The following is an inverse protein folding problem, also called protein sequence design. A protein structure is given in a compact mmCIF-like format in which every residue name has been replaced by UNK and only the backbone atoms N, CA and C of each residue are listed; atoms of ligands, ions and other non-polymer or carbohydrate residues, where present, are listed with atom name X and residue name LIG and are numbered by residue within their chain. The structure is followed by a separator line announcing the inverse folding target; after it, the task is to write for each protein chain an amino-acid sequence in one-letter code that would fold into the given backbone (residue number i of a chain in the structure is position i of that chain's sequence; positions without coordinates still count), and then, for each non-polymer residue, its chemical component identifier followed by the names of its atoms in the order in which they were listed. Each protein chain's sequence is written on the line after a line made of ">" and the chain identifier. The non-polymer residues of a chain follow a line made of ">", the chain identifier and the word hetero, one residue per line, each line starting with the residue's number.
data_IF_897179962420
#
_entry.id   IF_897179962420
#
_cell.length_a   1.000
_cell.length_b   1.000
_cell.length_c   1.000
_cell.angle_alpha   90.00
_cell.angle_beta   90.00
_cell.angle_gamma   90.00
#
_symmetry.space_group_name_H-M   'P 1'
#
loop_
_entity.id
_entity.type
_entity.pdbx_description
1 polymer ?
#
# COMPACT_ATOMS: atom_id res chain seq x y z
N UNK A 1 -30.59 -37.64 39.57
CA UNK A 1 -29.54 -37.78 39.42
C UNK A 1 -29.17 -36.80 38.32
N UNK A 2 -28.60 -35.91 39.00
CA UNK A 2 -27.99 -34.60 38.21
C UNK A 2 -26.49 -35.02 37.74
N UNK A 3 -26.41 -35.29 36.63
CA UNK A 3 -25.05 -35.45 36.35
C UNK A 3 -23.91 -34.63 36.18
N UNK A 4 -22.68 -34.30 37.22
CA UNK A 4 -21.73 -33.42 36.94
C UNK A 4 -20.75 -33.72 35.53
N UNK A 5 -21.32 -32.47 34.79
CA UNK A 5 -20.24 -32.73 33.61
C UNK A 5 -18.86 -31.97 34.18
N UNK A 6 -18.26 -32.72 35.17
CA UNK A 6 -16.45 -32.80 35.14
C UNK A 6 -15.73 -34.12 34.87
N UNK A 7 -15.06 -33.51 33.94
CA UNK A 7 -13.66 -34.39 33.25
C UNK A 7 -14.41 -35.42 31.73
N UNK A 8 -14.89 -34.74 31.01
CA UNK A 8 -14.61 -35.38 29.53
C UNK A 8 -13.15 -35.09 28.82
N UNK A 9 -12.53 -36.30 29.31
CA UNK A 9 -11.16 -36.74 29.29
C UNK A 9 -11.05 -36.58 27.29
N UNK A 10 -12.14 -36.88 26.15
CA UNK A 10 -12.62 -36.56 24.79
C UNK A 10 -12.89 -35.19 24.41
N UNK A 11 -13.29 -34.18 25.12
CA UNK A 11 -13.64 -33.13 24.80
C UNK A 11 -12.56 -32.40 24.04
N UNK A 12 -12.87 -32.15 22.51
CA UNK A 12 -11.84 -31.48 21.97
C UNK A 12 -11.34 -30.16 22.02
N UNK A 13 -10.20 -30.06 22.17
CA UNK A 13 -9.59 -28.63 22.95
C UNK A 13 -10.38 -27.72 22.13
N UNK A 14 -10.71 -26.60 23.07
CA UNK A 14 -11.47 -25.75 22.21
C UNK A 14 -10.74 -25.18 21.76
N UNK A 15 -10.83 -24.84 19.65
CA UNK A 15 -9.81 -24.04 19.55
C UNK A 15 -10.45 -22.65 19.68
N UNK A 16 -9.09 -21.87 20.73
CA UNK A 16 -9.07 -20.46 20.72
C UNK A 16 -9.35 -19.76 19.38
N UNK A 17 -10.84 -19.28 19.11
CA UNK A 17 -10.26 -18.77 17.63
C UNK A 17 -9.60 -18.14 17.93
N UNK A 18 -8.56 -17.53 17.10
CA UNK A 18 -7.34 -16.67 17.13
C UNK A 18 -8.12 -15.24 16.91
N UNK A 19 -8.63 -14.73 18.28
CA UNK A 19 -8.97 -13.50 18.30
C UNK A 19 -8.81 -12.44 17.13
N UNK A 20 -9.74 -12.86 16.73
CA UNK A 20 -10.32 -11.97 14.97
C UNK A 20 -9.88 -10.43 15.91
N UNK A 21 -8.69 -10.23 15.26
CA UNK A 21 -8.23 -8.71 15.77
C UNK A 21 -9.45 -7.95 15.12
N UNK A 22 -10.12 -6.80 15.93
CA UNK A 22 -10.96 -5.96 15.26
C UNK A 22 -10.18 -5.46 14.09
N UNK A 23 -10.90 -5.09 12.97
CA UNK A 23 -10.45 -4.50 11.79
C UNK A 23 -9.41 -3.39 12.15
N UNK A 24 -9.56 -2.43 13.18
CA UNK A 24 -9.16 -1.35 13.89
C UNK A 24 -7.47 -1.70 14.76
N UNK A 25 -7.32 -3.15 15.27
CA UNK A 25 -6.48 -3.34 16.22
C UNK A 25 -5.27 -3.76 14.99
N UNK A 26 -5.90 -4.33 13.68
CA UNK A 26 -4.37 -4.89 13.07
C UNK A 26 -4.37 -3.61 12.21
N UNK A 27 -4.46 -1.94 11.98
CA UNK A 27 -3.86 -1.21 11.59
C UNK A 27 -2.76 -0.67 12.37
N UNK A 28 -2.38 -1.44 13.94
CA UNK A 28 -1.13 -0.91 14.67
C UNK A 28 -0.42 -1.74 13.75
N UNK A 29 -0.49 -2.75 13.04
CA UNK A 29 1.04 -3.42 12.60
C UNK A 29 1.56 -2.73 11.43
N UNK A 30 1.15 -1.57 10.75
CA UNK A 30 1.10 -0.77 9.74
C UNK A 30 2.51 0.53 10.92
N UNK A 31 3.82 0.45 10.51
CA UNK A 31 4.90 1.63 11.29
C UNK A 31 4.73 2.77 11.41
N UNK A 32 4.14 3.74 12.09
CA UNK A 32 3.75 4.94 12.12
C UNK A 32 5.04 5.37 11.46
N UNK A 33 4.87 6.25 10.60
CA UNK A 33 6.08 7.32 9.95
C UNK A 33 5.60 8.52 9.66
N UNK A 34 6.07 9.97 9.76
CA UNK A 34 5.52 10.94 9.15
C UNK A 34 5.35 11.11 7.48
N UNK A 35 4.04 12.03 7.26
CA UNK A 35 3.98 11.81 6.16
C UNK A 35 5.07 12.55 5.05
N UNK A 36 5.06 13.97 5.90
CA UNK A 36 6.31 14.67 5.33
C UNK A 36 8.22 14.29 5.15
N UNK A 37 8.10 13.16 6.28
CA UNK A 37 9.11 12.28 6.21
C UNK A 37 9.16 11.70 4.46
N UNK A 38 8.08 11.15 4.15
CA UNK A 38 7.87 10.36 2.78
C UNK A 38 8.26 11.43 2.06
N UNK A 39 7.09 12.57 1.93
CA UNK A 39 7.67 13.57 0.84
C UNK A 39 8.91 14.04 0.97
N UNK A 40 9.93 14.39 2.03
CA UNK A 40 11.32 14.63 1.57
C UNK A 40 12.08 14.01 1.34
N UNK A 41 11.84 12.49 1.68
CA UNK A 41 12.30 11.50 1.28
C UNK A 41 12.63 10.90 -0.46
N UNK A 42 11.28 11.34 -0.94
CA UNK A 42 10.70 11.20 -2.00
C UNK A 42 11.64 12.06 -2.72
N UNK A 43 11.77 13.04 -2.35
CA UNK A 43 12.04 14.08 -3.39
C UNK A 43 13.45 14.29 -3.21
N UNK A 44 14.12 14.08 -2.18
CA UNK A 44 15.50 13.82 -1.94
C UNK A 44 16.47 12.12 -2.85
N UNK A 45 15.59 11.68 -2.76
CA UNK A 45 15.82 10.18 -3.22
C UNK A 45 15.50 10.12 -4.93
N UNK A 46 15.01 11.09 -5.53
CA UNK A 46 14.05 11.33 -6.95
C UNK A 46 12.99 10.38 -7.17
N UNK A 47 12.60 9.93 -6.04
CA UNK A 47 11.15 8.83 -5.85
C UNK A 47 11.33 7.70 -5.89
N UNK A 48 12.59 7.26 -5.26
CA UNK A 48 12.96 6.12 -4.76
C UNK A 48 12.23 5.81 -4.05
N UNK A 49 12.01 6.77 -2.68
CA UNK A 49 11.69 6.24 -1.62
C UNK A 49 10.48 5.87 -2.03
N UNK A 50 9.27 6.83 -2.95
CA UNK A 50 8.21 6.22 -2.86
C UNK A 50 7.89 4.62 -3.58
N UNK A 51 8.76 4.46 -3.99
CA UNK A 51 8.92 2.99 -4.39
C UNK A 51 9.09 2.09 -3.22
N UNK A 52 9.80 2.38 -3.00
CA UNK A 52 9.82 1.44 -1.49
C UNK A 52 9.14 1.08 -0.21
N UNK A 53 8.05 2.81 -0.32
CA UNK A 53 7.15 3.24 0.17
C UNK A 53 6.01 1.69 0.09
N UNK A 54 5.26 2.14 -1.60
CA UNK A 54 4.61 1.47 -1.84
C UNK A 54 5.04 0.02 -1.69
N UNK A 55 6.03 -0.51 -1.96
CA UNK A 55 6.26 -2.13 -1.77
C UNK A 55 6.32 -2.75 -0.36
N UNK A 56 6.86 -1.71 0.51
CA UNK A 56 6.77 -2.37 1.70
C UNK A 56 5.34 -2.20 2.41
N UNK A 57 4.45 -1.55 2.26
CA UNK A 57 3.23 -1.14 2.70
C UNK A 57 2.00 -2.06 1.99
N UNK A 58 2.44 -1.90 1.00
CA UNK A 58 1.60 -3.39 0.67
C UNK A 58 1.70 -4.53 1.01
N UNK A 59 2.88 -5.09 1.05
CA UNK A 59 3.00 -6.45 1.55
C UNK A 59 2.51 -6.24 2.82
N UNK A 60 2.25 -5.44 3.76
CA UNK A 60 1.99 -5.40 5.26
C UNK A 60 -0.04 -5.71 5.04
N UNK A 61 -0.38 -4.81 3.97
CA UNK A 61 -1.61 -4.70 3.78
C UNK A 61 -2.05 -6.23 3.29
N UNK A 62 -1.13 -6.83 2.49
CA UNK A 62 -1.61 -8.44 1.97
C UNK A 62 -1.75 -9.04 2.98
N UNK A 63 -0.79 -9.07 4.24
CA UNK A 63 -0.82 -9.92 5.08
C UNK A 63 -2.49 -9.40 5.99
N UNK A 64 -2.62 -8.46 6.17
CA UNK A 64 -3.54 -8.14 6.79
C UNK A 64 -4.67 -8.42 6.46
N UNK A 65 -4.58 -8.92 4.90
CA UNK A 65 -6.03 -9.06 3.88
C UNK A 65 -5.96 -9.78 3.14
N UNK A 66 -5.58 -10.98 3.25
CA UNK A 66 -5.21 -12.23 2.57
C UNK A 66 -6.39 -12.83 1.84
N UNK A 67 -7.59 -12.78 1.90
CA UNK A 67 -9.01 -13.12 1.44
C UNK A 67 -8.80 -11.77 0.07
N UNK A 68 -8.05 -10.87 0.02
CA UNK A 68 -8.38 -9.98 -1.55
C UNK A 68 -7.01 -9.72 -1.23
N UNK A 69 -5.75 -9.81 -1.54
CA UNK A 69 -4.62 -9.09 -1.29
C UNK A 69 -4.55 -8.77 -3.46
N UNK A 70 -3.38 -7.79 -2.92
CA UNK A 70 -3.01 -6.81 -3.99
C UNK A 70 -1.85 -7.41 -4.67
N UNK A 71 -2.42 -8.00 -6.50
CA UNK A 71 -1.30 -8.82 -7.47
C UNK A 71 -0.22 -7.91 -7.19
N UNK A 72 1.03 -9.18 -6.71
CA UNK A 72 2.47 -8.98 -7.13
C UNK A 72 2.84 -7.61 -7.78
N UNK A 73 2.70 -7.70 -9.46
CA UNK A 73 3.03 -7.00 -10.51
C UNK A 73 2.06 -5.43 -10.64
N UNK A 74 0.81 -5.11 -9.60
CA UNK A 74 0.65 -3.92 -9.14
C UNK A 74 1.71 -3.30 -8.89
N UNK A 75 2.33 -4.04 -7.53
CA UNK A 75 3.52 -2.99 -6.60
C UNK A 75 4.38 -3.09 -7.19
N UNK A 76 5.23 -4.23 -7.88
CA UNK A 76 6.27 -4.44 -8.48
C UNK A 76 6.64 -4.01 -9.34
N UNK A 77 5.96 -3.95 -10.49
CA UNK A 77 6.38 -3.33 -11.61
C UNK A 77 6.51 -1.90 -11.90
N UNK A 78 6.25 -0.89 -10.74
CA UNK A 78 6.47 0.30 -11.22
C UNK A 78 8.08 0.80 -11.07
N UNK A 79 8.87 -0.31 -10.04
CA UNK A 79 9.94 -0.55 -9.50
C UNK A 79 11.04 -0.90 -11.11
N UNK A 80 10.23 -2.16 -11.79
CA UNK A 80 10.81 -2.61 -12.92
C UNK A 80 10.82 -1.13 -13.88
N UNK A 81 9.38 -0.97 -13.94
CA UNK A 81 9.55 0.36 -15.06
C UNK A 81 10.23 2.08 -15.21
N UNK A 82 10.55 2.11 -13.63
CA UNK A 82 11.44 2.81 -13.46
C UNK A 82 13.15 2.82 -13.31
N UNK A 83 13.28 1.66 -13.03
CA UNK A 83 14.95 0.93 -14.06
C UNK A 83 15.23 1.29 -15.55
N UNK A 84 14.08 0.61 -16.30
CA UNK A 84 13.91 0.93 -17.56
C UNK A 84 14.04 2.44 -17.81
N UNK A 85 13.50 3.35 -17.22
CA UNK A 85 13.23 4.42 -17.40
C UNK A 85 14.52 5.19 -17.13
N UNK A 86 15.29 4.75 -15.98
CA UNK A 86 16.82 5.14 -16.08
C UNK A 86 17.66 5.33 -16.62
N UNK A 87 17.51 3.85 -17.46
CA UNK A 87 18.04 3.15 -18.77
C UNK A 87 18.13 4.25 -20.03
N UNK A 88 16.72 4.29 -20.53
CA UNK A 88 16.86 4.33 -21.96
C UNK A 88 16.72 6.10 -21.45
N UNK A 89 16.58 6.49 -20.53
CA UNK A 89 16.84 8.57 -20.25
C UNK A 89 18.13 8.80 -20.06
N UNK A 90 19.36 7.73 -19.43
CA UNK A 90 20.48 7.97 -19.98
C UNK A 90 20.81 7.21 -20.87
N UNK A 91 20.61 6.65 -22.01
CA UNK A 91 20.57 6.59 -23.28
C UNK A 91 20.31 7.69 -24.22
N UNK A 92 19.30 8.34 -24.11
CA UNK A 92 18.81 9.17 -24.59
C UNK A 92 19.67 10.90 -24.34
N UNK A 93 20.45 10.65 -23.02
CA UNK A 93 21.21 11.90 -22.79
C UNK A 93 22.49 11.56 -23.08
N UNK A 94 23.21 10.51 -23.43
CA UNK A 94 24.50 9.93 -23.75
C UNK A 94 24.53 10.46 -25.63
N UNK A 95 23.55 9.62 -25.98
CA UNK A 95 23.46 9.78 -27.53
C UNK A 95 23.01 11.18 -28.40
N UNK A 96 22.34 11.67 -27.09
CA UNK A 96 21.53 13.00 -27.69
C UNK A 96 20.82 12.97 -28.38
N UNK A 97 20.70 13.81 -30.02
CA UNK A 97 20.10 14.28 -31.04
C UNK A 97 20.19 12.20 -32.26
N UNK A 98 21.03 11.60 -31.93
CA UNK A 98 21.53 10.21 -32.52
C UNK A 98 20.83 9.24 -31.95
N UNK A 99 20.21 9.34 -30.36
CA UNK A 99 19.71 8.54 -29.87
C UNK A 99 18.46 7.68 -30.88
N UNK A 100 17.96 8.54 -31.75
CA UNK A 100 16.70 8.08 -32.43
C UNK A 100 15.19 8.41 -31.92
N UNK A 101 14.27 9.17 -32.50
CA UNK A 101 12.93 9.50 -32.13
C UNK A 101 11.86 8.19 -31.82
N UNK A 102 12.19 6.51 -31.82
CA UNK A 102 12.00 5.94 -31.70
C UNK A 102 12.01 5.35 -29.81
N UNK A 103 13.68 5.96 -29.71
CA UNK A 103 13.74 5.82 -28.04
C UNK A 103 12.65 6.19 -27.54
N UNK A 104 12.58 7.89 -27.61
CA UNK A 104 12.21 8.82 -26.94
C UNK A 104 10.42 8.13 -26.77
N UNK A 105 9.65 7.85 -28.15
CA UNK A 105 8.35 7.63 -28.11
C UNK A 105 8.39 6.26 -26.94
N UNK A 106 9.12 5.37 -27.09
CA UNK A 106 8.89 4.36 -26.10
C UNK A 106 9.34 5.02 -24.89
N UNK A 107 10.44 5.74 -24.10
CA UNK A 107 10.18 6.26 -23.13
C UNK A 107 8.88 7.07 -22.36
N UNK A 108 8.31 7.64 -23.51
CA UNK A 108 6.80 8.52 -23.01
C UNK A 108 6.11 7.13 -22.80
N UNK A 109 6.29 5.92 -23.88
CA UNK A 109 5.37 4.83 -23.62
C UNK A 109 4.98 4.49 -22.41
N UNK A 110 6.46 3.85 -21.81
CA UNK A 110 6.84 3.58 -20.67
C UNK A 110 6.08 4.12 -19.11
N UNK A 111 6.89 5.42 -19.51
CA UNK A 111 6.22 6.54 -18.72
C UNK A 111 4.57 6.88 -18.25
N UNK A 112 3.83 6.53 -19.61
CA UNK A 112 2.19 6.74 -19.22
C UNK A 112 1.51 5.33 -18.81
N UNK A 113 2.48 4.31 -19.15
CA UNK A 113 2.07 3.12 -18.30
C UNK A 113 2.42 2.48 -16.90
N UNK A 114 3.69 3.42 -16.58
CA UNK A 114 4.15 3.63 -15.26
C UNK A 114 2.95 4.45 -14.56
N UNK A 115 2.52 5.65 -15.23
CA UNK A 115 1.44 6.45 -14.17
C UNK A 115 0.70 5.62 -13.96
N UNK A 116 -0.10 5.33 -15.03
CA UNK A 116 -1.41 3.94 -14.96
C UNK A 116 -0.96 2.87 -13.63
N UNK A 117 -0.66 2.36 -13.61
CA UNK A 117 0.38 1.31 -12.99
C UNK A 117 0.37 1.74 -11.30
N UNK A 118 0.69 3.06 -11.16
CA UNK A 118 0.42 4.06 -9.95
C UNK A 118 -0.83 4.35 -9.72
N UNK A 119 -1.82 4.72 -10.04
CA UNK A 119 -3.38 4.79 -10.42
C UNK A 119 -3.76 3.66 -10.12
N UNK A 120 -3.74 2.83 -10.64
CA UNK A 120 -4.36 1.28 -10.15
C UNK A 120 -4.12 0.89 -8.89
N UNK A 121 -2.76 0.91 -8.56
CA UNK A 121 -2.30 0.62 -7.23
C UNK A 121 -2.52 1.77 -6.21
N UNK A 122 -2.80 2.96 -6.28
CA UNK A 122 -3.46 4.15 -5.35
C UNK A 122 -4.44 3.51 -5.26
N UNK A 123 -5.88 3.12 -5.81
CA UNK A 123 -6.80 3.27 -5.53
C UNK A 123 -6.96 1.57 -5.08
N UNK A 124 -6.27 0.56 -5.61
CA UNK A 124 -6.25 -0.65 -5.10
C UNK A 124 -5.62 -1.14 -3.46
N UNK A 125 -4.83 -0.08 -3.16
CA UNK A 125 -4.42 0.13 -1.51
C UNK A 125 -5.76 1.06 -0.95
N UNK A 126 -6.30 2.08 -1.30
CA UNK A 126 -7.10 2.57 -0.99
C UNK A 126 -8.35 2.15 -0.52
N UNK A 127 -8.87 0.98 -1.35
CA UNK A 127 -10.11 0.41 -1.05
C UNK A 127 -9.91 -0.42 -0.18
N UNK A 128 -8.38 -1.63 0.09
CA UNK A 128 -8.28 -2.59 0.66
C UNK A 128 -8.15 -1.69 2.36
N UNK A 129 -7.44 -0.78 2.37
CA UNK A 129 -7.32 0.42 3.52
C UNK A 129 -8.82 0.67 4.23
N UNK A 130 -9.61 1.16 3.78
CA UNK A 130 -10.80 1.71 3.99
C UNK A 130 -11.43 0.19 4.10
N UNK A 131 -12.10 -0.86 3.70
CA UNK A 131 -12.30 -1.88 3.98
C UNK A 131 -11.86 -2.74 5.53
N UNK A 132 -10.20 -2.88 5.63
CA UNK A 132 -9.55 -3.28 6.88
C UNK A 132 -9.56 -2.42 7.95
N UNK A 133 -10.09 -1.17 7.80
CA UNK A 133 -9.76 -0.03 9.03
C UNK A 133 -11.97 0.15 9.56
N UNK A 134 -12.51 -0.63 8.25
CA UNK A 134 -14.04 -0.41 8.81
C UNK A 134 -14.54 0.73 8.18
N UNK A 135 -13.84 1.87 7.37
CA UNK A 135 -14.44 3.09 7.29
C UNK A 135 -15.38 3.30 6.28
N UNK A 136 -15.90 4.51 6.33
CA UNK A 136 -17.18 4.66 5.53
C UNK A 136 -17.37 5.63 4.50
N UNK A 137 -17.78 5.53 3.73
CA UNK A 137 -18.09 7.55 3.35
C UNK A 137 -18.54 8.27 4.26
N UNK A 138 -17.98 9.20 4.57
CA UNK A 138 -18.36 10.44 5.97
C UNK A 138 -17.82 9.86 6.76
N UNK A 139 -16.60 8.67 7.28
CA UNK A 139 -15.76 9.02 8.36
C UNK A 139 -14.78 9.76 8.02
N UNK A 140 -13.62 10.56 9.18
CA UNK A 140 -12.94 11.50 9.23
C UNK A 140 -11.87 10.42 8.14
N UNK A 141 -11.65 9.20 9.00
CA UNK A 141 -10.82 8.82 8.49
C UNK A 141 -10.65 8.04 6.88
N UNK A 142 -11.83 7.83 6.27
CA UNK A 142 -11.94 7.31 5.31
C UNK A 142 -11.31 7.63 4.22
N UNK A 143 -10.66 7.29 3.01
CA UNK A 143 -10.00 7.95 2.13
C UNK A 143 -10.34 8.43 0.57
N UNK A 144 -10.47 9.14 0.07
CA UNK A 144 -11.50 9.73 -0.80
C UNK A 144 -10.84 9.38 -1.94
N UNK A 145 -11.62 9.40 -3.21
CA UNK A 145 -11.04 8.74 -4.67
C UNK A 145 -10.16 10.43 -5.38
N UNK A 146 -10.69 11.41 -4.87
CA UNK A 146 -10.16 12.86 -5.59
C UNK A 146 -8.40 13.08 -5.20
N UNK A 147 -8.57 13.00 -3.94
CA UNK A 147 -7.27 12.95 -3.21
C UNK A 147 -6.08 11.49 -3.28
N UNK A 148 -6.79 10.44 -3.35
CA UNK A 148 -5.74 9.68 -3.91
C UNK A 148 -5.51 9.78 -5.64
N UNK A 149 -6.30 10.29 -6.39
CA UNK A 149 -5.62 10.65 -7.68
C UNK A 149 -4.69 11.12 -7.85
N UNK A 150 -5.05 12.57 -7.08
CA UNK A 150 -3.74 13.56 -7.17
C UNK A 150 -2.14 13.42 -6.39
N UNK A 151 -2.35 12.86 -5.31
CA UNK A 151 -1.71 12.65 -4.36
C UNK A 151 -0.99 10.84 -3.95
N UNK A 152 -1.39 10.21 -4.55
CA UNK A 152 -0.90 9.00 -4.46
C UNK A 152 -0.64 8.23 -3.20
N UNK A 153 0.56 7.84 -3.13
CA UNK A 153 1.53 7.41 -2.07
C UNK A 153 1.41 8.68 -0.96
N UNK A 154 1.28 9.77 -1.55
CA UNK A 154 1.54 10.46 0.29
C UNK A 154 0.16 10.89 0.89
N UNK A 155 -1.01 11.06 0.41
CA UNK A 155 -1.74 10.45 0.55
C UNK A 155 -2.45 9.28 1.50
N UNK A 156 -1.89 8.50 0.55
CA UNK A 156 -1.90 7.26 1.44
C UNK A 156 -1.16 6.67 2.83
N UNK A 157 0.00 7.03 2.58
CA UNK A 157 0.64 7.72 3.84
C UNK A 157 0.61 8.57 4.70
N UNK A 158 -0.25 9.66 4.57
CA UNK A 158 -1.35 10.21 5.53
C UNK A 158 -2.63 9.61 5.68
N UNK A 159 -3.18 9.11 5.31
CA UNK A 159 -4.50 8.29 6.15
C UNK A 159 -3.88 6.65 6.47
N UNK A 160 -2.82 6.39 6.55
CA UNK A 160 -2.47 5.09 7.52
C UNK A 160 -1.91 5.67 8.60
N UNK A 161 -1.36 6.53 8.70
CA UNK A 161 -0.94 7.47 10.22
C UNK A 161 -2.21 8.11 10.93
N UNK A 162 -3.42 8.28 10.04
CA UNK A 162 -4.27 9.23 10.87
C UNK A 162 -5.26 7.97 11.19
N UNK A 163 -5.09 6.63 10.91
CA UNK A 163 -5.78 5.80 11.10
C UNK A 163 -5.12 5.02 12.14
N UNK A 164 -3.97 4.69 12.29
CA UNK A 164 -2.91 4.50 13.48
C UNK A 164 -3.06 5.49 14.60
N UNK A 165 -3.39 6.94 14.78
CA UNK A 165 -3.22 8.11 15.65
C UNK A 165 -4.83 7.59 15.95
N UNK A 166 -5.67 7.40 15.04
CA UNK A 166 -7.69 7.26 15.72
C UNK A 166 -7.51 5.73 16.56
N UNK A 167 -6.60 4.96 16.29
CA UNK A 167 -6.43 3.63 16.96
C UNK A 167 -5.65 3.83 18.79
N UNK A 168 -5.41 4.90 18.30
CA UNK A 168 -4.39 4.99 19.37
C UNK A 168 -4.82 5.96 20.50
N UNK A 169 -5.66 6.30 20.03
CA UNK A 169 -6.62 7.47 21.23
C UNK A 169 -7.98 6.58 21.79
N UNK A 170 -8.25 5.61 20.91
CA UNK A 170 -9.29 4.57 21.26
C UNK A 170 -8.93 3.84 22.31
N UNK A 171 -7.77 3.62 22.83
CA UNK A 171 -7.25 2.70 23.97
C UNK A 171 -6.79 3.60 25.35
#
# INVERSE_FOLDING_TARGET
>A
MEYTDSENAYAAPEATLERSLTGGEQITAFPRFSTWWVLLLSMVTLSIYSLYWIYSRTKILNRLVPENPISFWIYASPILFFIVGIIVNFMIGFYGAEAGSGLTVFSNIVSLVNLIIFIVWAYSFRNRLNRLAGVEKGDKCYAGPILTFFLNSLYMSYKVNQLIDRQREAV
#
